data_IF_285251197586
#
_entry.id   IF_285251197586
#
_cell.length_a   1.000
_cell.length_b   1.000
_cell.length_c   1.000
_cell.angle_alpha   90.00
_cell.angle_beta   90.00
_cell.angle_gamma   90.00
#
_symmetry.space_group_name_H-M   'P 1'
#
loop_
_entity.id
_entity.type
_entity.pdbx_description
1 polymer ?
#
# COMPACT_ATOMS: atom_id res chain seq x y z
N UNK A 1 11.72 0.52 12.30
CA UNK A 1 10.27 0.44 12.56
C UNK A 1 10.03 -1.45 13.03
N UNK A 2 9.35 -1.63 13.81
CA UNK A 2 8.81 -2.78 14.19
C UNK A 2 7.01 -2.41 13.64
N UNK A 3 6.52 -4.11 13.60
CA UNK A 3 5.02 -4.63 12.87
C UNK A 3 4.90 -5.46 14.19
N UNK A 4 3.73 -5.50 15.43
CA UNK A 4 3.23 -6.43 15.97
C UNK A 4 2.05 -6.28 15.63
N UNK A 5 1.33 -7.63 15.50
CA UNK A 5 -0.33 -8.20 15.11
C UNK A 5 -0.61 -8.28 16.92
N UNK A 6 -2.06 -7.86 17.18
CA UNK A 6 -2.54 -8.29 18.06
C UNK A 6 -2.59 -10.04 18.15
N UNK A 7 -2.52 -10.76 17.70
CA UNK A 7 -2.87 -11.78 18.23
C UNK A 7 -1.57 -12.28 18.57
N UNK A 8 -0.42 -11.98 18.07
CA UNK A 8 0.72 -12.36 18.40
C UNK A 8 0.80 -12.79 20.07
N UNK A 9 1.04 -13.80 20.57
CA UNK A 9 1.47 -14.47 22.01
C UNK A 9 2.08 -13.72 22.89
N UNK A 10 3.39 -13.01 21.96
CA UNK A 10 4.46 -11.96 22.86
C UNK A 10 4.03 -10.64 22.65
N UNK A 11 2.91 -10.33 22.15
CA UNK A 11 2.62 -9.01 21.83
C UNK A 11 2.79 -7.45 22.86
N UNK A 12 2.43 -8.03 23.82
CA UNK A 12 2.70 -7.22 25.18
C UNK A 12 3.73 -7.07 25.58
N UNK A 13 4.73 -8.34 25.70
CA UNK A 13 6.06 -8.40 26.25
C UNK A 13 6.89 -7.20 25.14
N UNK A 14 6.53 -7.96 23.72
CA UNK A 14 6.92 -7.17 22.64
C UNK A 14 7.14 -5.63 22.93
N UNK A 15 5.71 -5.04 23.11
CA UNK A 15 5.41 -4.20 23.39
C UNK A 15 6.03 -3.20 24.22
N UNK A 16 6.20 -3.40 25.68
CA UNK A 16 7.20 -3.00 26.94
C UNK A 16 8.35 -3.41 26.62
N UNK A 17 8.67 -3.98 25.82
CA UNK A 17 10.35 -4.10 25.83
C UNK A 17 10.62 -2.73 24.78
N UNK A 18 9.89 -2.55 23.39
CA UNK A 18 10.29 -1.46 22.12
C UNK A 18 10.15 -0.01 23.34
N UNK A 19 8.98 0.68 23.82
CA UNK A 19 8.40 1.71 24.14
C UNK A 19 9.66 1.67 24.98
N UNK A 20 10.20 0.63 26.08
CA UNK A 20 11.27 0.92 26.78
C UNK A 20 12.36 1.08 26.58
N UNK A 21 12.56 0.81 25.08
CA UNK A 21 13.84 1.24 24.37
C UNK A 21 13.83 2.65 23.20
N UNK A 22 12.90 3.55 23.84
CA UNK A 22 12.59 4.71 23.29
C UNK A 22 11.73 4.63 21.84
N UNK A 23 10.69 3.20 21.69
CA UNK A 23 9.95 3.22 19.99
C UNK A 23 8.47 3.97 20.29
N UNK A 24 7.97 4.69 19.44
CA UNK A 24 6.68 5.37 19.89
C UNK A 24 5.84 4.70 18.93
N UNK A 25 4.49 4.70 19.47
CA UNK A 25 3.48 3.97 18.50
C UNK A 25 3.05 5.13 17.39
N UNK A 26 2.54 4.20 16.86
CA UNK A 26 1.91 5.32 15.78
C UNK A 26 0.77 4.61 15.29
N UNK A 27 -0.11 5.11 15.16
CA UNK A 27 -2.06 5.00 14.94
C UNK A 27 -2.18 3.55 14.46
N UNK A 28 -3.17 2.99 15.15
CA UNK A 28 -3.62 1.61 14.86
C UNK A 28 -3.95 1.22 13.62
N UNK A 29 -3.55 -0.01 12.65
CA UNK A 29 -4.16 -0.43 11.22
C UNK A 29 -5.08 -1.52 11.97
N UNK A 30 -5.48 -2.11 10.61
CA UNK A 30 -5.85 -3.56 10.66
C UNK A 30 -5.50 -4.28 9.50
N UNK A 31 -4.89 -5.19 9.79
CA UNK A 31 -4.86 -6.76 8.57
C UNK A 31 -5.99 -6.59 7.96
N UNK A 32 -6.05 -6.29 7.03
CA UNK A 32 -7.47 -6.75 6.42
C UNK A 32 -7.18 -7.84 5.00
N UNK A 33 -8.07 -8.81 4.80
CA UNK A 33 -8.11 -9.62 3.73
C UNK A 33 -9.21 -9.94 2.61
N UNK A 34 -8.90 -10.45 1.28
CA UNK A 34 -10.24 -10.91 1.04
C UNK A 34 -10.02 -11.78 -0.01
N UNK A 35 -10.52 -12.82 -0.80
CA UNK A 35 -10.33 -13.33 -2.04
C UNK A 35 -10.30 -12.12 -3.02
N UNK A 36 -9.40 -12.41 -4.03
CA UNK A 36 -8.99 -11.85 -5.56
C UNK A 36 -10.58 -11.41 -6.25
N UNK A 37 -11.14 -12.96 -6.40
CA UNK A 37 -12.20 -13.03 -6.94
C UNK A 37 -13.52 -12.28 -6.79
N UNK A 38 -12.93 -11.95 -4.84
CA UNK A 38 -14.40 -11.49 -4.22
C UNK A 38 -14.12 -9.49 -4.59
N UNK A 39 -13.24 -9.02 -4.43
CA UNK A 39 -12.33 -8.07 -4.78
C UNK A 39 -13.10 -7.55 -5.93
N UNK A 40 -12.68 -8.50 -6.70
CA UNK A 40 -12.85 -7.73 -8.78
C UNK A 40 -14.06 -8.35 -8.93
N UNK A 41 -15.38 -8.66 -8.96
CA UNK A 41 -16.54 -8.96 -8.42
C UNK A 41 -16.96 -7.77 -7.52
N UNK A 42 -16.86 -6.96 -6.48
CA UNK A 42 -17.09 -5.81 -6.01
C UNK A 42 -16.80 -4.53 -6.86
N UNK A 43 -15.34 -4.96 -7.31
CA UNK A 43 -15.05 -3.49 -8.16
C UNK A 43 -16.42 -2.99 -9.79
N UNK A 44 -16.58 -1.63 -9.78
CA UNK A 44 -17.12 -1.82 -10.88
C UNK A 44 -16.48 -2.34 -12.15
N UNK A 45 -17.06 -2.55 -13.35
CA UNK A 45 -16.25 -3.03 -14.43
C UNK A 45 -15.50 -2.35 -15.46
N UNK A 46 -15.93 -0.95 -14.98
CA UNK A 46 -15.07 0.44 -15.32
C UNK A 46 -14.53 1.40 -14.18
N UNK A 47 -13.68 1.60 -13.92
CA UNK A 47 -12.90 2.76 -12.73
C UNK A 47 -14.02 4.25 -13.61
N UNK A 48 -14.64 4.81 -13.14
CA UNK A 48 -15.38 6.07 -14.09
C UNK A 48 -14.37 6.65 -13.35
N UNK A 49 -13.64 7.46 -14.71
CA UNK A 49 -13.27 8.65 -14.29
C UNK A 49 -12.12 9.26 -15.40
N UNK A 50 -11.68 10.35 -15.42
CA UNK A 50 -10.65 11.09 -15.94
C UNK A 50 -9.18 10.05 -15.97
N UNK A 51 -9.17 9.16 -14.63
CA UNK A 51 -7.48 8.58 -14.43
C UNK A 51 -7.18 7.92 -15.49
N UNK A 52 -6.28 7.48 -15.72
CA UNK A 52 -5.45 6.09 -16.46
C UNK A 52 -4.20 5.91 -15.11
N UNK A 53 -4.30 4.09 -14.74
CA UNK A 53 -2.98 3.85 -14.07
C UNK A 53 -1.89 2.61 -14.78
N UNK A 54 -1.51 2.20 -14.42
CA UNK A 54 0.00 2.07 -14.98
C UNK A 54 0.93 1.39 -14.18
N UNK A 55 1.44 0.34 -14.39
CA UNK A 55 2.95 -0.41 -13.28
C UNK A 55 3.81 0.68 -13.95
N UNK A 56 4.74 0.95 -12.99
CA UNK A 56 6.17 1.83 -12.79
C UNK A 56 7.36 0.64 -13.04
N UNK A 57 7.75 0.68 -14.10
CA UNK A 57 8.92 -0.82 -14.51
C UNK A 57 10.44 -0.37 -14.36
N UNK A 58 10.24 1.33 -14.93
CA UNK A 58 11.67 2.44 -14.88
C UNK A 58 12.21 2.85 -13.60
N UNK A 59 13.44 3.03 -13.36
CA UNK A 59 13.82 4.02 -11.82
C UNK A 59 13.88 5.04 -12.26
N UNK A 60 13.21 5.55 -13.60
CA UNK A 60 12.52 6.99 -13.83
C UNK A 60 11.29 7.23 -13.56
N UNK A 61 10.10 5.99 -13.66
CA UNK A 61 8.91 6.18 -13.30
C UNK A 61 8.88 6.42 -11.66
N UNK A 62 9.50 6.38 -10.99
CA UNK A 62 9.61 6.58 -9.56
C UNK A 62 9.90 8.05 -9.05
N UNK A 63 10.63 8.41 -9.61
CA UNK A 63 10.04 10.24 -9.38
C UNK A 63 9.17 10.52 -9.45
N UNK A 64 7.54 10.13 -10.27
CA UNK A 64 6.23 10.60 -10.45
C UNK A 64 5.97 9.90 -9.33
N UNK A 65 6.08 8.86 -8.36
CA UNK A 65 5.99 7.94 -7.24
C UNK A 65 6.32 9.11 -6.02
N UNK A 66 7.51 9.46 -5.83
CA UNK A 66 8.17 10.55 -5.00
C UNK A 66 7.39 11.92 -5.01
N UNK A 67 7.15 12.29 -6.00
CA UNK A 67 6.28 13.30 -6.50
C UNK A 67 4.85 13.31 -5.52
N UNK A 68 4.34 12.38 -5.55
CA UNK A 68 2.94 12.29 -5.09
C UNK A 68 3.07 12.30 -3.25
N UNK A 69 4.27 11.56 -3.12
CA UNK A 69 4.19 10.83 -1.47
C UNK A 69 4.96 12.53 -0.96
N UNK A 70 6.00 13.31 -1.68
CA UNK A 70 6.26 14.43 -1.23
C UNK A 70 4.91 15.72 -1.08
N UNK A 71 3.99 15.57 -1.73
CA UNK A 71 2.62 16.73 -1.54
C UNK A 71 1.82 15.91 -0.42
N UNK A 72 1.55 14.46 -0.52
CA UNK A 72 0.96 13.97 0.49
C UNK A 72 1.46 13.99 1.86
N UNK A 73 2.85 13.82 2.22
CA UNK A 73 3.65 14.07 3.61
C UNK A 73 4.85 14.79 3.04
N UNK A 74 4.85 16.13 2.97
CA UNK A 74 5.93 16.76 3.58
C UNK A 74 6.46 16.55 4.27
N UNK A 75 7.72 16.72 4.20
CA UNK A 75 8.89 16.55 5.32
C UNK A 75 9.28 15.26 5.79
N UNK A 76 8.33 14.00 5.47
CA UNK A 76 8.68 12.84 5.33
C UNK A 76 9.77 12.52 5.29
N UNK A 77 10.96 11.38 5.30
CA UNK A 77 12.20 10.73 4.40
C UNK A 77 11.62 10.19 3.21
N UNK A 78 10.77 10.45 2.31
CA UNK A 78 9.99 9.84 1.60
C UNK A 78 11.46 9.44 0.39
N UNK A 79 12.43 10.16 0.27
CA UNK A 79 13.40 9.47 -0.59
C UNK A 79 14.35 9.01 -0.42
N UNK A 80 14.03 8.67 0.90
CA UNK A 80 14.75 7.04 1.22
C UNK A 80 14.17 6.38 1.03
N UNK A 81 13.03 5.93 1.54
CA UNK A 81 11.96 4.66 1.01
C UNK A 81 12.16 5.15 -0.59
N UNK A 82 12.27 5.68 -1.48
CA UNK A 82 11.74 5.87 -3.18
C UNK A 82 13.40 5.41 -3.61
N UNK A 83 14.53 5.69 -2.99
CA UNK A 83 15.71 5.26 -2.94
C UNK A 83 16.06 3.94 -2.79
N UNK A 84 15.44 3.46 -1.87
CA UNK A 84 15.24 1.57 -1.42
C UNK A 84 13.86 1.06 -3.16
N UNK A 85 13.21 1.43 -3.18
CA UNK A 85 12.00 1.03 -4.58
C UNK A 85 12.75 1.51 -5.79
N UNK A 86 13.88 2.30 -5.92
CA UNK A 86 14.58 2.75 -7.14
C UNK A 86 15.88 1.30 -7.35
N UNK A 87 16.47 1.16 -6.21
CA UNK A 87 17.53 0.12 -6.13
C UNK A 87 16.43 -1.66 -6.68
N UNK A 88 15.01 -1.60 -5.76
CA UNK A 88 14.83 -3.46 -6.19
C UNK A 88 14.41 -2.93 -7.66
N UNK A 89 13.66 -2.17 -8.61
CA UNK A 89 13.29 -1.85 -10.06
C UNK A 89 14.70 -2.32 -11.18
N UNK A 90 15.87 -1.08 -10.54
CA UNK A 90 17.03 -1.62 -11.04
C UNK A 90 17.93 -3.51 -11.09
N UNK A 91 17.73 -3.89 -9.79
CA UNK A 91 17.78 -5.48 -9.95
C UNK A 91 16.49 -6.36 -9.72
N UNK A 92 16.02 -6.23 -10.64
CA UNK A 92 14.76 -6.37 -11.24
C UNK A 92 14.13 -7.48 -10.23
N UNK A 93 13.86 -7.14 -9.23
CA UNK A 93 13.24 -7.62 -8.41
C UNK A 93 11.80 -8.26 -8.62
N UNK A 94 11.38 -9.50 -8.65
CA UNK A 94 9.54 -9.86 -9.41
C UNK A 94 8.87 -9.55 -8.15
N UNK A 95 9.37 -9.57 -6.67
CA UNK A 95 8.81 -9.88 -5.59
C UNK A 95 7.75 -8.33 -5.47
N UNK A 96 7.99 -7.05 -6.06
CA UNK A 96 7.53 -5.80 -5.80
C UNK A 96 6.84 -5.29 -7.12
N UNK A 97 5.87 -4.71 -7.10
CA UNK A 97 5.62 -3.98 -8.50
C UNK A 97 5.03 -2.63 -8.11
N UNK A 98 5.20 -1.84 -8.57
CA UNK A 98 4.75 0.05 -8.37
C UNK A 98 3.70 0.29 -9.23
N UNK A 99 2.71 0.88 -9.03
CA UNK A 99 1.91 1.66 -9.94
C UNK A 99 1.42 3.36 -9.45
N UNK A 100 1.33 3.51 -10.49
CA UNK A 100 0.69 5.24 -10.58
C UNK A 100 -0.86 5.42 -11.44
N UNK A 101 -1.18 5.99 -10.61
CA UNK A 101 -2.40 6.69 -11.38
C UNK A 101 -2.10 8.29 -11.89
N UNK A 102 -2.49 8.69 -13.47
CA UNK A 102 -2.30 9.75 -14.09
C UNK A 102 -3.10 10.59 -14.46
N UNK A 103 -3.63 12.02 -13.84
CA UNK A 103 -4.72 12.78 -15.00
C UNK A 103 -4.16 12.75 -16.72
N UNK A 104 -4.92 13.45 -16.80
CA UNK A 104 -5.25 13.28 -18.43
C UNK A 104 -4.25 14.38 -19.01
N UNK A 105 -3.78 15.48 -17.97
CA UNK A 105 -2.52 16.24 -18.18
C UNK A 105 -1.28 15.70 -17.88
N UNK A 106 -1.52 14.46 -17.42
CA UNK A 106 -0.13 13.59 -17.34
C UNK A 106 0.61 13.89 -15.66
N UNK A 107 0.13 14.01 -15.05
CA UNK A 107 0.32 14.83 -13.35
C UNK A 107 -0.11 13.24 -13.01
N UNK A 108 1.03 12.95 -12.25
CA UNK A 108 0.91 11.55 -11.31
C UNK A 108 -0.21 12.05 -9.82
N UNK A 109 -0.90 11.37 -9.69
CA UNK A 109 -2.18 11.76 -8.21
C UNK A 109 -2.31 11.30 -7.37
N UNK A 110 -2.35 9.69 -8.03
CA UNK A 110 -2.40 8.36 -7.07
C UNK A 110 -1.21 7.42 -6.94
N UNK A 111 -0.97 6.38 -5.89
CA UNK A 111 0.31 5.67 -6.48
C UNK A 111 -0.17 4.45 -5.59
N UNK A 112 0.51 3.05 -5.58
CA UNK A 112 0.27 1.81 -4.57
C UNK A 112 1.33 0.93 -5.26
N UNK A 113 2.07 -0.07 -3.82
CA UNK A 113 2.42 -0.80 -4.86
C UNK A 113 1.90 -2.18 -3.59
N UNK A 114 2.56 -3.05 -4.46
CA UNK A 114 2.02 -4.59 -3.78
C UNK A 114 3.51 -5.76 -3.47
N UNK A 115 3.62 -6.58 -2.79
CA UNK A 115 4.25 -6.99 -2.46
C UNK A 115 3.74 -8.36 -3.05
N UNK A 116 4.48 -9.50 -4.32
CA UNK A 116 4.09 -10.97 -4.47
C UNK A 116 4.86 -11.24 -5.06
N UNK A 117 5.59 -12.44 -4.43
CA UNK A 117 6.19 -13.64 -5.67
C UNK A 117 5.58 -14.83 -6.11
N UNK A 118 6.19 -14.83 -7.41
CA UNK A 118 5.33 -15.82 -8.55
C UNK A 118 4.98 -17.42 -7.41
N UNK A 119 3.81 -17.47 -7.32
CA UNK A 119 3.65 -18.94 -6.87
C UNK A 119 3.28 -18.26 -5.10
N UNK A 120 3.32 -17.38 -4.78
CA UNK A 120 2.38 -16.97 -3.29
C UNK A 120 0.91 -17.39 -3.52
N UNK A 121 0.15 -17.78 -2.55
CA UNK A 121 -1.61 -17.32 -2.92
C UNK A 121 -1.60 -16.17 -2.05
N UNK A 122 -0.92 -15.11 -1.47
CA UNK A 122 -1.34 -13.67 -1.21
C UNK A 122 -0.28 -12.43 -1.72
N UNK A 123 -1.39 -11.78 -2.20
CA UNK A 123 -0.29 -10.15 -2.57
C UNK A 123 -0.72 -9.28 -1.36
N UNK A 124 0.27 -8.66 -1.03
CA UNK A 124 -0.22 -7.86 -0.21
C UNK A 124 0.24 -6.23 -0.85
N UNK A 125 -0.88 -5.36 -0.56
CA UNK A 125 -1.04 -4.15 -0.94
C UNK A 125 -0.79 -3.20 0.07
N UNK A 126 0.38 -2.33 -0.70
CA UNK A 126 1.07 -1.13 0.35
C UNK A 126 0.76 -0.19 -0.15
N UNK A 127 0.86 1.38 0.55
CA UNK A 127 1.40 2.63 0.02
C UNK A 127 0.30 3.18 -0.87
N UNK A 128 -0.81 3.03 -0.41
CA UNK A 128 -2.11 3.47 -1.46
C UNK A 128 -1.93 5.20 -0.75
N UNK A 129 -1.61 5.56 -1.61
CA UNK A 129 -1.56 7.81 -1.90
C UNK A 129 -2.30 8.15 -2.55
N UNK A 130 -3.12 9.12 -2.61
CA UNK A 130 -3.77 10.06 -3.15
C UNK A 130 -3.73 11.74 -2.92
N UNK A 131 -3.54 12.21 -3.64
CA UNK A 131 -3.28 13.54 -3.81
C UNK A 131 -4.80 14.36 -3.29
N UNK A 132 -4.32 15.30 -2.22
CA UNK A 132 -5.86 15.68 -1.80
C UNK A 132 -6.54 16.14 -2.84
N UNK A 133 -6.85 16.85 -3.62
CA UNK A 133 -7.52 17.63 -5.10
C UNK A 133 -7.79 16.11 -5.58
N UNK A 134 -7.47 15.22 -5.28
CA UNK A 134 -8.10 14.11 -6.08
C UNK A 134 -8.77 12.63 -5.51
N UNK A 135 -8.91 13.35 -4.28
CA UNK A 135 -10.01 12.13 -3.36
C UNK A 135 -11.35 13.00 -3.73
N UNK A 136 -11.92 11.29 -3.18
CA UNK A 136 -12.94 10.77 -3.28
C UNK A 136 -13.62 11.07 -4.69
N UNK A 137 -12.79 10.96 -6.07
CA UNK A 137 -13.07 10.95 -7.67
C UNK A 137 -12.53 9.53 -8.10
N UNK A 138 -12.53 8.48 -7.01
CA UNK A 138 -12.04 7.02 -7.63
C UNK A 138 -10.85 6.37 -7.84
N UNK A 139 -10.01 7.67 -7.57
CA UNK A 139 -8.50 7.02 -7.54
C UNK A 139 -8.23 6.04 -6.41
N UNK A 140 -8.70 6.02 -5.52
CA UNK A 140 -8.36 4.60 -4.31
C UNK A 140 -8.90 3.28 -5.18
N UNK A 141 -9.90 3.54 -6.14
CA UNK A 141 -10.52 2.47 -6.11
C UNK A 141 -9.77 1.87 -7.48
N UNK A 142 -9.85 2.65 -8.18
CA UNK A 142 -8.56 2.75 -9.34
C UNK A 142 -7.39 2.16 -8.95
N UNK A 143 -6.87 2.32 -8.26
CA UNK A 143 -5.56 1.72 -8.02
C UNK A 143 -5.25 0.65 -6.93
N UNK A 144 -6.83 0.06 -6.32
CA UNK A 144 -7.15 -0.98 -5.71
C UNK A 144 -7.33 -2.16 -7.06
N UNK A 145 -8.03 -1.67 -7.63
CA UNK A 145 -8.41 -2.64 -9.31
C UNK A 145 -7.21 -3.01 -9.68
N UNK A 146 -6.36 -2.02 -10.52
CA UNK A 146 -5.39 -2.40 -11.21
C UNK A 146 -4.25 -3.50 -10.32
N UNK A 147 -4.25 -3.49 -9.49
CA UNK A 147 -3.81 -4.30 -8.43
C UNK A 147 -3.54 -5.65 -8.07
N UNK A 148 -5.22 -5.28 -7.95
CA UNK A 148 -5.99 -7.01 -7.59
C UNK A 148 -6.11 -7.61 -9.24
N UNK A 149 -6.24 -6.86 -10.29
CA UNK A 149 -5.95 -7.50 -11.74
C UNK A 149 -4.55 -8.05 -11.76
N UNK A 150 -3.83 -7.26 -11.34
CA UNK A 150 -2.13 -7.65 -11.34
C UNK A 150 -2.15 -9.23 -10.64
N UNK A 151 -2.37 -9.10 -9.61
CA UNK A 151 -2.75 -10.21 -8.55
C UNK A 151 -3.09 -11.30 -8.55
N UNK A 152 -4.16 -11.06 -9.21
CA UNK A 152 -4.99 -12.43 -10.03
C UNK A 152 -4.63 -13.27 -11.22
N UNK A 153 -3.31 -12.20 -12.69
CA UNK A 153 -2.50 -12.21 -13.56
C UNK A 153 -1.21 -13.24 -12.68
N UNK A 154 -1.29 -12.95 -11.59
CA UNK A 154 0.09 -13.64 -10.90
C UNK A 154 -0.43 -14.55 -10.13
N UNK A 155 -1.55 -15.22 -10.32
CA UNK A 155 -2.26 -16.49 -9.14
C UNK A 155 -2.61 -16.08 -7.75
N UNK A 156 -2.08 -14.91 -7.16
CA UNK A 156 -3.11 -14.75 -6.21
C UNK A 156 -4.12 -14.87 -6.14
N UNK A 157 -4.62 -15.72 -4.54
CA UNK A 157 -5.62 -16.26 -4.79
C UNK A 157 -6.59 -15.36 -3.74
N UNK A 158 -5.89 -14.18 -2.60
CA UNK A 158 -5.66 -13.54 -1.76
C UNK A 158 -4.99 -11.91 -2.30
N UNK A 159 -6.11 -10.90 -1.37
CA UNK A 159 -5.23 -9.98 -1.23
C UNK A 159 -4.91 -9.52 0.34
N UNK A 160 -4.33 -9.04 1.11
CA UNK A 160 -3.93 -7.87 2.18
C UNK A 160 -3.88 -6.94 2.06
N UNK A 161 -4.18 -6.24 2.95
CA UNK A 161 -4.13 -4.79 3.31
C UNK A 161 -3.67 -4.70 4.60
N UNK A 162 -2.86 -3.89 5.33
CA UNK A 162 -2.81 -3.04 5.99
C UNK A 162 -3.10 -1.60 6.66
N UNK A 163 -4.61 -1.90 6.63
CA UNK A 163 -5.68 -0.57 6.03
C UNK A 163 -5.40 0.46 7.53
N UNK A 164 -5.74 1.59 7.76
CA UNK A 164 -5.30 2.84 8.05
C UNK A 164 -7.16 2.76 8.60
N UNK A 165 -7.58 3.47 9.44
CA UNK A 165 -8.98 3.91 9.55
C UNK A 165 -9.88 4.01 8.60
N UNK A 166 -9.15 5.01 8.07
CA UNK A 166 -10.21 5.74 7.07
C UNK A 166 -10.03 4.57 5.52
N UNK A 167 -9.05 4.00 5.36
CA UNK A 167 -9.23 2.45 4.13
C UNK A 167 -10.16 1.43 4.67
N UNK A 168 -10.10 1.51 5.60
CA UNK A 168 -11.14 0.19 6.36
C UNK A 168 -12.64 -0.24 5.30
N UNK A 169 -13.27 1.29 6.13
CA UNK A 169 -15.02 1.48 5.55
C UNK A 169 -14.65 0.98 3.86
N UNK A 170 -13.94 1.37 3.14
CA UNK A 170 -13.73 1.26 1.66
C UNK A 170 -13.19 0.43 1.34
N UNK A 171 -12.39 -0.64 1.77
CA UNK A 171 -12.35 -2.40 2.19
C UNK A 171 -13.12 -2.97 2.20
N UNK A 172 -13.91 -2.69 3.51
CA UNK A 172 -14.55 -3.65 3.93
C UNK A 172 -16.22 -3.89 2.54
N UNK A 173 -16.31 -2.59 2.16
CA UNK A 173 -17.27 -2.67 0.62
C UNK A 173 -16.81 -3.22 -0.37
N UNK A 174 -15.80 -3.73 -0.28
CA UNK A 174 -15.32 -4.59 -1.52
C UNK A 174 -14.70 -5.75 -1.23
N UNK A 175 -15.20 -6.28 0.36
CA UNK A 175 -15.21 -7.83 0.10
C UNK A 175 -13.93 -7.82 1.47
N UNK A 176 -13.37 -7.22 2.04
CA UNK A 176 -11.88 -7.45 2.83
C UNK A 176 -12.72 -7.53 4.13
N UNK A 177 -12.26 -8.33 5.05
CA UNK A 177 -12.16 -9.05 6.40
C UNK A 177 -11.61 -8.85 7.40
N UNK A 178 -11.15 -7.66 8.27
CA UNK A 178 -10.49 -7.82 9.04
C UNK A 178 -10.04 -9.53 10.01
N UNK A 179 -8.51 -9.38 9.73
CA UNK A 179 -8.21 -10.22 10.81
C UNK A 179 -7.22 -10.05 11.67
N UNK A 180 -6.57 -9.24 11.90
CA UNK A 180 -5.70 -8.78 13.27
C UNK A 180 -5.73 -7.31 13.30
N UNK A 181 -5.34 -7.29 14.51
CA UNK A 181 -4.89 -5.42 14.44
C UNK A 181 -3.55 -5.43 14.60
N UNK A 182 -3.07 -4.24 13.90
CA UNK A 182 -1.51 -4.25 13.97
C UNK A 182 -1.36 -2.88 14.16
N UNK A 183 0.14 -2.50 14.97
CA UNK A 183 0.56 -1.17 15.45
C UNK A 183 1.63 -1.16 15.13
N UNK A 184 2.46 0.06 14.74
CA UNK A 184 3.07 0.34 14.33
C UNK A 184 4.38 1.13 15.48
N UNK A 185 5.63 0.19 15.37
CA UNK A 185 6.81 0.96 16.72
C UNK A 185 7.65 1.39 15.72
N UNK A 186 8.02 2.67 15.68
CA UNK A 186 9.15 3.24 15.30
C UNK A 186 10.10 4.15 16.22
N UNK A 187 11.15 4.34 16.10
CA UNK A 187 12.04 5.10 16.46
C UNK A 187 13.16 5.82 15.65
N UNK A 188 13.05 7.05 15.95
CA UNK A 188 13.81 8.30 15.20
C UNK A 188 15.13 7.89 15.57
N UNK A 189 16.58 7.57 15.26
CA UNK A 189 17.39 7.82 15.32
C UNK A 189 17.88 9.05 14.83
N UNK A 190 18.30 10.34 15.58
CA UNK A 190 19.09 11.24 14.96
C UNK A 190 20.33 10.92 14.50
N UNK A 191 20.62 12.02 13.55
CA UNK A 191 21.84 11.29 12.59
C UNK A 191 22.99 12.28 13.28
#
# INVERSE_FOLDING_TARGET
MWKLYGHDRAHDALRTALLARGFEENDPSTLMVAAVDTVLAALPAAVSGPLAARQLTTVRDLDAYQQIWDDVWPGAPNARYVNDYKSRIDQHDPGILFYAGFAPDGEAVTSGYMFHHPGDPIALLCGGTTKAAWRRQHAYTLMLAVRAQAAAKRGASHLAVEASPESQPILARLGFEPLSTLMFYEKHIAD
#
